data_IF_144060888523
#
_entry.id   IF_144060888523
#
_cell.length_a   1.000
_cell.length_b   1.000
_cell.length_c   1.000
_cell.angle_alpha   90.00
_cell.angle_beta   90.00
_cell.angle_gamma   90.00
#
_symmetry.space_group_name_H-M   'P 1'
#
loop_
_entity.id
_entity.type
_entity.pdbx_description
1 polymer ?
2 non-polymer ?
3 non-polymer ?
4 water ?
#
# COMPACT_ATOMS: atom_id res chain seq x y z
N UNK A 1 0.04 -13.31 -14.63
CA UNK A 1 0.32 -13.82 -13.27
C UNK A 1 -1.00 -14.00 -12.57
N UNK A 2 -1.19 -15.12 -11.89
CA UNK A 2 -2.44 -15.34 -11.20
C UNK A 2 -2.18 -16.07 -9.89
N UNK A 3 -3.10 -15.95 -8.97
CA UNK A 3 -3.05 -16.68 -7.73
C UNK A 3 -4.38 -17.32 -7.41
N UNK A 4 -4.42 -18.20 -6.44
CA UNK A 4 -5.68 -18.62 -5.84
C UNK A 4 -5.53 -18.87 -4.37
N UNK A 5 -6.67 -19.04 -3.70
CA UNK A 5 -6.71 -19.29 -2.28
C UNK A 5 -7.47 -20.58 -2.07
N UNK A 6 -6.86 -21.48 -1.33
CA UNK A 6 -7.45 -22.79 -1.09
C UNK A 6 -7.91 -23.43 -2.42
N UNK A 7 -7.14 -23.27 -3.50
CA UNK A 7 -7.43 -23.95 -4.75
C UNK A 7 -8.63 -23.39 -5.46
N UNK A 8 -9.07 -22.18 -5.12
CA UNK A 8 -10.22 -21.58 -5.76
C UNK A 8 -10.00 -20.94 -7.11
N UNK A 9 -10.91 -20.06 -7.51
CA UNK A 9 -10.80 -19.43 -8.83
C UNK A 9 -9.58 -18.48 -8.88
N UNK A 10 -9.11 -18.25 -10.09
CA UNK A 10 -7.91 -17.44 -10.28
C UNK A 10 -8.15 -15.96 -9.99
N UNK A 11 -7.13 -15.32 -9.42
CA UNK A 11 -7.16 -13.93 -9.00
C UNK A 11 -6.01 -13.24 -9.69
N UNK A 12 -6.29 -12.10 -10.35
CA UNK A 12 -5.26 -11.32 -11.03
C UNK A 12 -4.90 -10.00 -10.36
N UNK A 13 -5.66 -9.61 -9.35
CA UNK A 13 -5.42 -8.35 -8.62
C UNK A 13 -6.49 -8.24 -7.56
N UNK A 14 -6.32 -7.28 -6.65
CA UNK A 14 -7.42 -6.97 -5.76
C UNK A 14 -7.29 -7.57 -4.39
N UNK A 15 -8.35 -7.46 -3.58
CA UNK A 15 -8.31 -7.91 -2.21
C UNK A 15 -9.07 -9.19 -2.10
N UNK A 16 -8.46 -10.15 -1.39
CA UNK A 16 -9.08 -11.45 -1.21
C UNK A 16 -8.96 -11.89 0.25
N UNK A 17 -10.04 -12.48 0.79
CA UNK A 17 -10.01 -13.03 2.13
C UNK A 17 -9.24 -14.35 2.12
N UNK A 18 -8.47 -14.58 3.16
CA UNK A 18 -7.72 -15.82 3.32
C UNK A 18 -8.01 -16.33 4.75
N UNK A 19 -8.76 -17.40 4.85
CA UNK A 19 -9.23 -17.91 6.14
C UNK A 19 -8.22 -18.89 6.70
N UNK A 20 -7.88 -18.70 7.98
CA UNK A 20 -6.84 -19.50 8.62
C UNK A 20 -7.32 -20.01 9.98
N UNK A 21 -6.89 -21.21 10.33
CA UNK A 21 -7.10 -21.74 11.67
C UNK A 21 -6.01 -21.21 12.61
N UNK A 22 -6.41 -20.78 13.80
CA UNK A 22 -5.46 -20.27 14.77
C UNK A 22 -5.57 -21.15 16.02
N UNK A 23 -4.48 -21.22 16.77
CA UNK A 23 -4.54 -21.91 18.04
C UNK A 23 -5.68 -21.29 18.84
N UNK A 24 -6.59 -22.15 19.35
CA UNK A 24 -7.76 -21.54 20.01
C UNK A 24 -7.46 -20.95 21.39
N UNK A 25 -6.32 -21.35 21.96
CA UNK A 25 -5.86 -20.78 23.23
C UNK A 25 -4.42 -20.31 23.09
N UNK A 26 -4.15 -19.12 23.62
CA UNK A 26 -2.81 -18.57 23.57
C UNK A 26 -2.37 -18.13 24.95
N UNK A 27 -1.24 -18.65 25.39
CA UNK A 27 -0.73 -18.31 26.71
C UNK A 27 0.19 -17.15 26.57
N UNK A 28 0.23 -16.29 27.59
CA UNK A 28 1.22 -15.22 27.57
C UNK A 28 2.61 -15.84 27.40
N UNK A 29 3.47 -15.18 26.65
CA UNK A 29 4.77 -15.75 26.30
C UNK A 29 4.77 -16.56 25.02
N UNK A 30 3.60 -16.78 24.43
CA UNK A 30 3.51 -17.60 23.22
C UNK A 30 3.05 -16.82 21.99
N UNK A 31 3.54 -17.24 20.84
CA UNK A 31 3.07 -16.61 19.61
C UNK A 31 2.24 -17.57 18.77
N UNK A 32 1.47 -17.01 17.86
CA UNK A 32 0.67 -17.76 16.92
C UNK A 32 1.44 -17.81 15.63
N UNK A 33 1.48 -18.96 15.00
CA UNK A 33 2.15 -19.11 13.71
C UNK A 33 1.07 -19.28 12.65
N UNK A 34 1.06 -18.45 11.63
CA UNK A 34 0.09 -18.55 10.55
C UNK A 34 0.83 -18.90 9.26
N UNK A 35 0.71 -20.14 8.81
CA UNK A 35 1.43 -20.57 7.63
C UNK A 35 0.56 -20.32 6.40
N UNK A 36 0.84 -19.24 5.68
CA UNK A 36 0.01 -18.87 4.55
C UNK A 36 0.33 -19.69 3.30
N UNK A 37 1.42 -20.43 3.34
CA UNK A 37 1.74 -21.33 2.21
C UNK A 37 0.65 -22.39 2.09
N UNK A 38 -0.07 -22.64 3.19
CA UNK A 38 -1.15 -23.63 3.15
C UNK A 38 -2.37 -23.12 2.43
N UNK A 39 -2.38 -21.84 2.05
CA UNK A 39 -3.57 -21.26 1.47
C UNK A 39 -3.39 -20.54 0.15
N UNK A 40 -2.29 -19.80 -0.01
CA UNK A 40 -2.16 -18.93 -1.18
C UNK A 40 -1.10 -19.49 -2.12
N UNK A 41 -1.46 -19.67 -3.39
CA UNK A 41 -0.50 -20.14 -4.38
C UNK A 41 -0.59 -19.25 -5.59
N UNK A 42 0.53 -19.07 -6.30
CA UNK A 42 0.52 -18.23 -7.51
C UNK A 42 1.36 -18.87 -8.59
N UNK A 43 1.17 -18.40 -9.82
CA UNK A 43 1.83 -19.02 -10.96
C UNK A 43 1.96 -18.02 -12.07
N UNK A 44 2.90 -18.34 -12.97
CA UNK A 44 3.09 -17.63 -14.22
C UNK A 44 2.07 -18.16 -15.24
N UNK A 45 1.39 -17.25 -15.94
CA UNK A 45 0.29 -17.67 -16.80
C UNK A 45 0.76 -18.23 -18.12
N UNK A 46 2.02 -18.09 -18.48
CA UNK A 46 2.58 -18.76 -19.67
C UNK A 46 3.37 -19.99 -19.33
N UNK A 47 4.12 -19.98 -18.23
CA UNK A 47 5.11 -21.01 -17.95
C UNK A 47 6.36 -20.84 -18.78
N UNK A 48 7.34 -21.69 -18.54
CA UNK A 48 8.55 -21.71 -19.34
C UNK A 48 9.49 -20.54 -19.14
N UNK A 49 9.30 -19.73 -18.08
CA UNK A 49 10.20 -18.63 -17.78
C UNK A 49 10.26 -17.68 -18.96
N UNK A 50 9.11 -17.47 -19.61
CA UNK A 50 9.05 -16.58 -20.76
C UNK A 50 8.96 -15.04 -20.45
N UNK A 51 7.93 -14.67 -19.71
CA UNK A 51 7.67 -13.33 -19.19
C UNK A 51 7.60 -13.54 -17.65
N UNK A 52 8.77 -13.63 -17.03
CA UNK A 52 8.84 -14.01 -15.60
C UNK A 52 8.19 -12.95 -14.73
N UNK A 53 7.43 -13.39 -13.73
CA UNK A 53 6.81 -12.51 -12.74
C UNK A 53 7.73 -12.30 -11.54
N UNK A 54 7.67 -11.09 -11.00
CA UNK A 54 8.50 -10.71 -9.86
C UNK A 54 7.59 -10.19 -8.77
N UNK A 55 7.58 -10.86 -7.63
CA UNK A 55 6.60 -10.59 -6.59
C UNK A 55 7.28 -10.25 -5.29
N UNK A 56 6.77 -9.25 -4.59
CA UNK A 56 7.29 -8.91 -3.26
C UNK A 56 6.13 -8.47 -2.39
N UNK A 57 6.39 -8.42 -1.09
CA UNK A 57 5.41 -7.87 -0.17
C UNK A 57 5.81 -6.43 0.14
N UNK A 58 4.78 -5.63 0.49
CA UNK A 58 4.91 -4.18 0.44
C UNK A 58 4.86 -3.55 1.82
N UNK A 59 5.77 -2.61 1.99
CA UNK A 59 5.80 -1.71 3.12
C UNK A 59 4.39 -1.24 3.49
N UNK A 60 4.07 -1.31 4.77
CA UNK A 60 2.78 -0.90 5.24
C UNK A 60 1.83 -2.04 5.59
N UNK A 61 2.11 -3.23 5.06
CA UNK A 61 1.38 -4.43 5.45
C UNK A 61 1.43 -4.53 6.96
N UNK A 62 0.30 -4.81 7.59
CA UNK A 62 0.22 -4.62 9.05
C UNK A 62 -0.89 -5.46 9.63
N UNK A 63 -0.95 -5.48 10.95
CA UNK A 63 -2.11 -6.01 11.62
C UNK A 63 -3.32 -5.14 11.41
N UNK A 64 -4.49 -5.71 11.65
CA UNK A 64 -5.72 -4.95 11.57
C UNK A 64 -5.70 -3.90 12.67
N UNK A 65 -6.46 -2.83 12.46
CA UNK A 65 -6.67 -1.84 13.51
C UNK A 65 -6.81 -2.33 14.94
N UNK A 66 -7.69 -3.31 15.12
CA UNK A 66 -7.99 -3.85 16.44
C UNK A 66 -6.76 -4.49 17.09
N UNK A 67 -5.81 -4.92 16.27
CA UNK A 67 -4.67 -5.68 16.76
C UNK A 67 -3.38 -4.97 16.48
N UNK A 68 -3.44 -3.66 16.28
CA UNK A 68 -2.24 -2.88 15.91
C UNK A 68 -1.24 -2.76 17.04
N UNK A 69 -1.64 -3.13 18.25
CA UNK A 69 -0.70 -3.12 19.33
C UNK A 69 0.18 -4.37 19.26
N UNK A 70 -0.20 -5.33 18.43
CA UNK A 70 0.53 -6.59 18.39
C UNK A 70 1.92 -6.48 17.76
N UNK A 71 2.79 -7.40 18.19
CA UNK A 71 4.12 -7.53 17.60
C UNK A 71 4.15 -8.76 16.72
N UNK A 72 5.05 -8.75 15.75
CA UNK A 72 5.13 -9.91 14.90
C UNK A 72 6.37 -9.94 14.06
N UNK A 73 6.43 -11.03 13.30
CA UNK A 73 7.42 -11.20 12.24
C UNK A 73 6.70 -11.77 11.05
N UNK A 74 7.25 -11.50 9.89
CA UNK A 74 6.71 -12.01 8.63
C UNK A 74 7.84 -12.67 7.89
N UNK A 75 7.69 -13.98 7.70
CA UNK A 75 8.64 -14.73 6.90
C UNK A 75 8.22 -14.65 5.45
N UNK A 76 9.14 -14.25 4.56
CA UNK A 76 8.85 -14.26 3.15
C UNK A 76 10.11 -14.68 2.44
N UNK A 77 10.04 -15.83 1.74
CA UNK A 77 11.05 -16.14 0.73
C UNK A 77 12.49 -15.96 1.23
N UNK A 78 12.82 -16.73 2.27
CA UNK A 78 14.17 -16.84 2.85
C UNK A 78 14.54 -15.76 3.86
N UNK A 79 13.66 -14.80 4.13
CA UNK A 79 13.98 -13.72 5.08
C UNK A 79 12.84 -13.56 6.04
N UNK A 80 13.16 -13.30 7.32
CA UNK A 80 12.13 -13.01 8.31
C UNK A 80 12.21 -11.52 8.66
N UNK A 81 11.15 -10.81 8.35
CA UNK A 81 11.09 -9.36 8.58
C UNK A 81 10.28 -9.04 9.83
N UNK A 82 10.61 -7.93 10.51
CA UNK A 82 9.66 -7.45 11.51
C UNK A 82 8.32 -7.17 10.84
N UNK A 83 7.25 -7.37 11.58
CA UNK A 83 5.90 -7.10 11.11
C UNK A 83 5.23 -6.24 12.17
N UNK A 84 4.59 -5.12 11.80
CA UNK A 84 4.26 -4.71 10.44
C UNK A 84 5.47 -4.38 9.59
N UNK A 85 5.34 -4.56 8.28
CA UNK A 85 6.46 -4.35 7.37
C UNK A 85 6.81 -2.88 7.21
N UNK A 86 8.06 -2.54 7.39
CA UNK A 86 8.49 -1.16 7.29
C UNK A 86 9.29 -0.92 6.01
N UNK A 87 9.39 -1.94 5.17
CA UNK A 87 10.13 -1.86 3.94
C UNK A 87 9.55 -2.89 2.99
N UNK A 88 9.87 -2.81 1.72
CA UNK A 88 9.47 -3.88 0.81
C UNK A 88 10.39 -5.07 0.99
N UNK A 89 9.84 -6.26 0.79
CA UNK A 89 10.63 -7.49 0.95
C UNK A 89 11.45 -7.77 -0.30
N UNK A 90 12.28 -8.82 -0.19
CA UNK A 90 12.94 -9.40 -1.35
C UNK A 90 11.90 -9.87 -2.34
N UNK A 91 12.38 -10.05 -3.57
CA UNK A 91 11.57 -10.50 -4.72
C UNK A 91 11.65 -12.00 -4.91
N UNK A 92 10.48 -12.60 -5.06
CA UNK A 92 10.36 -13.99 -5.50
C UNK A 92 10.01 -13.99 -6.97
N UNK A 93 10.69 -14.83 -7.74
CA UNK A 93 10.45 -14.86 -9.19
C UNK A 93 9.66 -16.08 -9.54
N UNK A 94 8.62 -15.88 -10.33
CA UNK A 94 7.64 -16.89 -10.67
C UNK A 94 7.56 -17.01 -12.17
N UNK A 95 7.93 -18.20 -12.64
CA UNK A 95 8.08 -18.49 -14.08
C UNK A 95 7.41 -19.77 -14.54
N UNK A 96 7.01 -20.64 -13.62
CA UNK A 96 6.38 -21.91 -13.95
C UNK A 96 4.88 -21.75 -13.90
N UNK A 97 4.14 -22.50 -14.73
CA UNK A 97 2.71 -22.46 -14.64
C UNK A 97 2.17 -23.34 -13.51
N UNK A 98 2.98 -24.28 -13.08
CA UNK A 98 2.61 -25.09 -11.90
C UNK A 98 2.53 -24.16 -10.69
N UNK A 99 1.40 -24.14 -9.98
CA UNK A 99 1.28 -23.22 -8.83
C UNK A 99 2.38 -23.41 -7.80
N UNK A 100 2.82 -22.27 -7.28
CA UNK A 100 3.77 -22.27 -6.18
C UNK A 100 3.10 -21.71 -4.94
N UNK A 101 2.95 -22.53 -3.90
CA UNK A 101 2.50 -22.00 -2.62
C UNK A 101 3.42 -20.87 -2.18
N UNK A 102 2.86 -19.77 -1.70
CA UNK A 102 3.71 -18.66 -1.32
C UNK A 102 4.51 -19.02 -0.06
N UNK A 103 5.81 -18.70 -0.07
CA UNK A 103 6.67 -18.98 1.09
C UNK A 103 6.53 -17.87 2.12
N UNK A 104 5.41 -17.96 2.86
CA UNK A 104 4.90 -16.81 3.60
C UNK A 104 4.29 -17.32 4.91
N UNK A 105 4.84 -16.84 6.01
CA UNK A 105 4.32 -17.16 7.34
C UNK A 105 4.28 -15.90 8.19
N UNK A 106 3.24 -15.78 8.96
CA UNK A 106 3.12 -14.68 9.92
C UNK A 106 3.24 -15.21 11.35
N UNK A 107 4.09 -14.59 12.15
CA UNK A 107 4.24 -14.89 13.57
C UNK A 107 3.66 -13.76 14.35
N UNK A 108 2.73 -14.08 15.24
CA UNK A 108 1.95 -13.06 15.98
C UNK A 108 2.18 -13.16 17.47
N UNK A 109 2.60 -12.06 18.08
CA UNK A 109 2.74 -11.96 19.53
C UNK A 109 1.72 -10.93 20.02
N UNK A 110 0.62 -11.39 20.62
CA UNK A 110 -0.36 -10.44 21.12
C UNK A 110 0.31 -9.53 22.16
N UNK A 111 0.10 -8.22 22.01
CA UNK A 111 0.61 -7.25 22.96
C UNK A 111 -0.56 -6.42 23.45
N UNK A 112 -0.60 -6.15 24.74
CA UNK A 112 -1.64 -5.32 25.33
C UNK A 112 -3.00 -5.99 25.26
N UNK A 113 -2.99 -7.31 25.04
CA UNK A 113 -4.22 -8.07 24.95
C UNK A 113 -4.83 -8.27 26.33
N UNK A 114 -6.14 -8.03 26.42
CA UNK A 114 -6.90 -8.30 27.63
C UNK A 114 -7.45 -9.73 27.62
N UNK A 115 -7.85 -10.24 28.78
CA UNK A 115 -8.32 -11.61 28.89
C UNK A 115 -9.55 -11.93 28.07
N UNK A 116 -9.87 -13.21 27.95
CA UNK A 116 -11.03 -13.65 27.20
C UNK A 116 -10.73 -13.70 25.71
N UNK A 117 -11.75 -13.46 24.89
CA UNK A 117 -11.56 -13.55 23.43
C UNK A 117 -10.71 -12.38 22.99
N UNK A 118 -9.55 -12.68 22.39
CA UNK A 118 -8.67 -11.66 21.86
C UNK A 118 -8.72 -11.54 20.35
N UNK A 119 -9.06 -12.63 19.67
CA UNK A 119 -9.31 -12.61 18.22
C UNK A 119 -10.63 -13.32 17.95
N UNK A 120 -11.48 -12.67 17.19
CA UNK A 120 -12.78 -13.23 16.84
C UNK A 120 -12.73 -14.02 15.53
N UNK A 121 -13.49 -15.08 15.45
CA UNK A 121 -13.72 -15.73 14.17
C UNK A 121 -14.35 -14.70 13.26
N UNK A 122 -13.85 -14.61 12.03
CA UNK A 122 -14.40 -13.67 11.06
C UNK A 122 -13.67 -12.33 11.06
N UNK A 123 -12.80 -12.13 12.04
CA UNK A 123 -12.04 -10.90 12.18
C UNK A 123 -10.87 -10.86 11.20
N UNK A 124 -10.71 -9.74 10.49
CA UNK A 124 -9.48 -9.52 9.72
C UNK A 124 -8.38 -9.27 10.73
N UNK A 125 -7.35 -10.09 10.71
CA UNK A 125 -6.23 -9.95 11.62
C UNK A 125 -5.03 -9.22 11.03
N UNK A 126 -4.89 -9.26 9.71
CA UNK A 126 -3.72 -8.63 9.08
C UNK A 126 -4.09 -8.42 7.63
N UNK A 127 -3.46 -7.40 7.07
CA UNK A 127 -3.62 -7.05 5.65
C UNK A 127 -2.26 -7.06 5.02
N UNK A 128 -2.03 -8.03 4.12
CA UNK A 128 -0.74 -8.20 3.47
C UNK A 128 -0.81 -7.75 2.04
N UNK A 129 -0.09 -6.67 1.70
CA UNK A 129 -0.08 -6.17 0.34
C UNK A 129 1.06 -6.84 -0.39
N UNK A 130 0.73 -7.36 -1.57
CA UNK A 130 1.69 -8.03 -2.45
C UNK A 130 1.71 -7.28 -3.77
N UNK A 131 2.89 -7.10 -4.33
CA UNK A 131 3.08 -6.41 -5.60
C UNK A 131 3.65 -7.35 -6.63
N UNK A 132 3.11 -7.31 -7.84
CA UNK A 132 3.59 -8.08 -8.98
C UNK A 132 4.00 -7.17 -10.13
N UNK A 133 5.16 -7.43 -10.71
CA UNK A 133 5.51 -6.81 -12.00
C UNK A 133 6.24 -7.88 -12.81
N UNK A 134 5.95 -7.96 -14.11
CA UNK A 134 6.57 -8.98 -14.93
C UNK A 134 7.82 -8.44 -15.63
N UNK A 135 8.16 -9.02 -16.77
CA UNK A 135 9.46 -8.77 -17.39
C UNK A 135 9.35 -8.03 -18.71
N UNK A 136 8.34 -8.37 -19.50
CA UNK A 136 8.18 -7.81 -20.85
C UNK A 136 7.33 -6.56 -20.80
N UNK A 137 7.55 -5.68 -21.76
CA UNK A 137 6.81 -4.43 -21.81
C UNK A 137 6.98 -3.60 -20.55
N UNK A 138 5.85 -3.10 -20.07
CA UNK A 138 5.76 -2.31 -18.85
C UNK A 138 5.82 -3.19 -17.62
N UNK A 139 5.67 -4.49 -17.83
CA UNK A 139 5.56 -5.42 -16.72
C UNK A 139 4.15 -5.57 -16.19
N UNK A 140 3.18 -4.76 -16.63
CA UNK A 140 1.78 -4.95 -16.23
C UNK A 140 1.65 -5.11 -14.72
N UNK A 141 2.05 -4.09 -13.96
CA UNK A 141 2.08 -4.22 -12.49
C UNK A 141 0.70 -4.40 -11.93
N UNK A 142 0.60 -5.20 -10.87
CA UNK A 142 -0.66 -5.47 -10.25
C UNK A 142 -0.49 -5.50 -8.75
N UNK A 143 -1.52 -5.08 -8.04
CA UNK A 143 -1.56 -5.10 -6.58
C UNK A 143 -2.53 -6.13 -6.10
N UNK A 144 -2.12 -6.87 -5.07
CA UNK A 144 -2.98 -7.81 -4.36
C UNK A 144 -2.96 -7.43 -2.90
N UNK A 145 -4.08 -7.59 -2.23
CA UNK A 145 -4.06 -7.60 -0.78
C UNK A 145 -4.69 -8.86 -0.27
N UNK A 146 -4.01 -9.48 0.68
CA UNK A 146 -4.48 -10.67 1.34
C UNK A 146 -5.01 -10.28 2.70
N UNK A 147 -6.32 -10.39 2.89
CA UNK A 147 -6.93 -10.10 4.19
C UNK A 147 -7.00 -11.38 4.97
N UNK A 148 -6.19 -11.50 6.01
CA UNK A 148 -6.05 -12.75 6.73
C UNK A 148 -7.15 -12.76 7.79
N UNK A 149 -7.99 -13.79 7.79
CA UNK A 149 -9.15 -13.85 8.68
C UNK A 149 -9.11 -15.11 9.48
N UNK A 150 -9.33 -14.98 10.78
CA UNK A 150 -9.37 -16.16 11.61
C UNK A 150 -10.64 -16.99 11.42
N UNK A 151 -10.52 -18.32 11.34
CA UNK A 151 -11.69 -19.17 11.32
C UNK A 151 -12.34 -19.41 12.69
N UNK A 152 -11.61 -19.09 13.74
CA UNK A 152 -12.06 -19.45 15.08
C UNK A 152 -11.68 -18.40 16.11
N UNK A 153 -12.31 -18.47 17.28
CA UNK A 153 -11.92 -17.62 18.40
C UNK A 153 -10.54 -18.00 18.89
N UNK A 154 -9.83 -16.98 19.36
CA UNK A 154 -8.62 -17.21 20.14
C UNK A 154 -8.79 -16.53 21.48
N UNK A 155 -8.58 -17.31 22.53
CA UNK A 155 -8.78 -16.78 23.89
C UNK A 155 -7.48 -16.77 24.64
N UNK A 156 -7.32 -15.76 25.48
CA UNK A 156 -6.19 -15.72 26.39
C UNK A 156 -6.70 -15.66 27.83
N UNK A 157 -6.14 -16.50 28.70
CA UNK A 157 -6.61 -16.52 30.10
C UNK A 157 -5.96 -15.42 30.93
N UNK B 1 1.98 12.02 14.14
CA UNK B 1 2.10 12.58 12.76
C UNK B 1 0.70 12.85 12.25
N UNK B 2 0.48 14.01 11.64
CA UNK B 2 -0.83 14.31 11.12
C UNK B 2 -0.72 15.06 9.82
N UNK B 3 -1.80 15.01 9.05
CA UNK B 3 -1.88 15.77 7.81
C UNK B 3 -3.24 16.44 7.69
N UNK B 4 -3.36 17.40 6.79
CA UNK B 4 -4.69 17.85 6.40
C UNK B 4 -4.70 18.23 4.92
N UNK B 5 -5.88 18.42 4.39
CA UNK B 5 -6.09 18.72 2.99
C UNK B 5 -6.88 20.03 2.91
N UNK B 6 -6.35 21.01 2.19
CA UNK B 6 -7.01 22.31 2.03
C UNK B 6 -7.39 22.88 3.40
N UNK B 7 -6.54 22.70 4.41
CA UNK B 7 -6.80 23.27 5.72
C UNK B 7 -7.88 22.58 6.54
N UNK B 8 -8.32 21.39 6.15
CA UNK B 8 -9.38 20.71 6.86
C UNK B 8 -8.96 20.01 8.14
N UNK B 9 -9.80 19.10 8.60
CA UNK B 9 -9.52 18.40 9.85
C UNK B 9 -8.29 17.50 9.75
N UNK B 10 -7.65 17.25 10.87
CA UNK B 10 -6.45 16.45 10.89
C UNK B 10 -6.73 15.00 10.50
N UNK B 11 -5.77 14.39 9.81
CA UNK B 11 -5.84 13.03 9.30
C UNK B 11 -4.64 12.31 9.85
N UNK B 12 -4.87 11.14 10.45
CA UNK B 12 -3.77 10.34 10.96
C UNK B 12 -3.52 9.03 10.22
N UNK B 13 -4.43 8.64 9.33
CA UNK B 13 -4.30 7.43 8.51
C UNK B 13 -5.49 7.35 7.61
N UNK B 14 -5.44 6.46 6.63
CA UNK B 14 -6.63 6.18 5.87
C UNK B 14 -6.66 6.90 4.54
N UNK B 15 -7.79 6.81 3.88
CA UNK B 15 -7.97 7.35 2.54
C UNK B 15 -8.67 8.67 2.57
N UNK B 16 -8.11 9.63 1.85
CA UNK B 16 -8.71 10.96 1.77
C UNK B 16 -8.73 11.36 0.33
N UNK B 17 -9.84 11.99 -0.07
CA UNK B 17 -9.94 12.55 -1.40
C UNK B 17 -9.40 13.93 -1.46
N UNK B 18 -8.61 14.20 -2.50
CA UNK B 18 -7.96 15.48 -2.68
C UNK B 18 -8.36 16.02 -4.05
N UNK B 19 -9.04 17.16 -4.02
CA UNK B 19 -9.63 17.75 -5.24
C UNK B 19 -8.72 18.79 -5.82
N UNK B 20 -8.56 18.74 -7.14
CA UNK B 20 -7.64 19.62 -7.80
C UNK B 20 -8.35 20.34 -8.93
N UNK B 21 -7.87 21.54 -9.20
CA UNK B 21 -8.35 22.32 -10.32
C UNK B 21 -7.33 22.27 -11.43
N UNK B 22 -7.72 21.68 -12.56
CA UNK B 22 -6.80 21.42 -13.65
C UNK B 22 -7.12 22.26 -14.87
N UNK B 23 -6.09 22.47 -15.70
CA UNK B 23 -6.28 23.20 -16.95
C UNK B 23 -7.40 22.53 -17.71
N UNK B 24 -8.45 23.28 -18.08
CA UNK B 24 -9.58 22.62 -18.73
C UNK B 24 -9.29 22.12 -20.14
N UNK B 25 -8.26 22.68 -20.76
CA UNK B 25 -7.91 22.27 -22.11
C UNK B 25 -6.41 22.01 -22.20
N UNK B 26 -6.06 20.90 -22.82
CA UNK B 26 -4.67 20.52 -22.94
C UNK B 26 -4.42 20.29 -24.44
N UNK B 27 -3.27 20.72 -24.93
CA UNK B 27 -2.93 20.58 -26.34
C UNK B 27 -2.10 19.32 -26.53
N UNK B 28 -2.12 18.75 -27.74
CA UNK B 28 -1.24 17.63 -28.07
C UNK B 28 0.21 17.97 -27.74
N UNK B 29 0.90 17.11 -26.98
CA UNK B 29 2.29 17.37 -26.64
C UNK B 29 2.52 18.10 -25.33
N UNK B 30 1.42 18.51 -24.69
CA UNK B 30 1.47 19.14 -23.37
C UNK B 30 1.23 18.07 -22.29
N UNK B 31 1.94 18.17 -21.19
CA UNK B 31 1.62 17.28 -20.07
C UNK B 31 0.67 18.02 -19.16
N UNK B 32 -0.14 17.25 -18.45
CA UNK B 32 -1.02 17.78 -17.45
C UNK B 32 -0.25 17.72 -16.15
N UNK B 33 -0.12 18.84 -15.46
CA UNK B 33 0.60 18.87 -14.22
C UNK B 33 -0.44 18.96 -13.10
N UNK B 34 -0.25 18.11 -12.11
CA UNK B 34 -1.11 18.09 -10.96
C UNK B 34 -0.23 18.42 -9.73
N UNK B 35 -0.21 19.67 -9.30
CA UNK B 35 0.56 20.03 -8.10
C UNK B 35 -0.33 19.69 -6.92
N UNK B 36 0.27 19.03 -5.95
CA UNK B 36 -0.43 18.64 -4.72
C UNK B 36 0.10 19.34 -3.49
N UNK B 37 1.22 20.05 -3.60
CA UNK B 37 1.77 20.71 -2.42
C UNK B 37 0.85 21.80 -1.91
N UNK B 38 0.02 22.36 -2.77
CA UNK B 38 -0.88 23.41 -2.28
C UNK B 38 -2.10 22.83 -1.60
N UNK B 39 -2.24 21.50 -1.64
CA UNK B 39 -3.41 20.86 -1.05
C UNK B 39 -3.16 19.99 0.15
N UNK B 40 -2.01 19.35 0.26
CA UNK B 40 -1.78 18.44 1.36
C UNK B 40 -0.60 18.92 2.16
N UNK B 41 -0.76 19.04 3.48
CA UNK B 41 0.35 19.39 4.38
C UNK B 41 0.38 18.43 5.54
N UNK B 42 1.57 18.17 6.05
CA UNK B 42 1.68 17.27 7.20
C UNK B 42 2.67 17.82 8.20
N UNK B 43 2.54 17.38 9.46
CA UNK B 43 3.39 17.91 10.52
C UNK B 43 3.69 16.85 11.56
N UNK B 44 4.75 17.07 12.31
CA UNK B 44 5.08 16.26 13.46
C UNK B 44 4.22 16.73 14.63
N UNK B 45 3.65 15.82 15.39
CA UNK B 45 2.73 16.23 16.43
C UNK B 45 3.40 16.67 17.73
N UNK B 46 4.71 16.47 17.89
CA UNK B 46 5.43 16.95 19.08
C UNK B 46 6.42 18.03 18.77
N UNK B 47 7.01 18.07 17.57
CA UNK B 47 8.06 19.02 17.29
C UNK B 47 9.41 18.66 17.86
N UNK B 48 10.37 19.54 17.59
CA UNK B 48 11.70 19.37 18.12
C UNK B 48 12.54 18.24 17.59
N UNK B 49 12.05 17.51 16.59
CA UNK B 49 12.72 16.28 16.13
C UNK B 49 12.90 15.31 17.31
N UNK B 50 12.00 15.38 18.28
CA UNK B 50 12.00 14.42 19.39
C UNK B 50 11.63 13.00 18.96
N UNK B 51 10.63 12.91 18.10
CA UNK B 51 10.18 11.63 17.56
C UNK B 51 9.90 11.89 16.09
N UNK B 52 10.96 11.88 15.31
CA UNK B 52 10.89 12.33 13.92
C UNK B 52 10.08 11.36 13.07
N UNK B 53 9.22 11.92 12.23
CA UNK B 53 8.43 11.14 11.27
C UNK B 53 9.14 10.99 9.94
N UNK B 54 9.08 9.79 9.38
CA UNK B 54 9.72 9.44 8.11
C UNK B 54 8.60 9.08 7.14
N UNK B 55 8.49 9.79 6.02
CA UNK B 55 7.40 9.65 5.11
C UNK B 55 7.92 9.29 3.71
N UNK B 56 7.26 8.35 3.05
CA UNK B 56 7.60 8.06 1.66
C UNK B 56 6.34 7.63 0.93
N UNK B 57 6.40 7.60 -0.40
CA UNK B 57 5.29 7.06 -1.18
C UNK B 57 5.60 5.61 -1.54
N UNK B 58 4.55 4.85 -1.81
CA UNK B 58 4.67 3.39 -1.77
C UNK B 58 4.42 2.78 -3.15
N UNK B 59 5.27 1.79 -3.44
CA UNK B 59 5.14 0.89 -4.57
C UNK B 59 3.71 0.46 -4.76
N UNK B 60 3.27 0.53 -6.01
CA UNK B 60 1.94 0.10 -6.36
C UNK B 60 0.99 1.27 -6.60
N UNK B 61 1.29 2.44 -6.05
CA UNK B 61 0.51 3.64 -6.32
C UNK B 61 0.37 3.81 -7.83
N UNK B 62 -0.83 4.12 -8.31
CA UNK B 62 -1.11 4.02 -9.74
C UNK B 62 -2.23 4.94 -10.16
N UNK B 63 -2.39 5.09 -11.47
CA UNK B 63 -3.56 5.75 -12.00
C UNK B 63 -4.77 4.89 -11.73
N UNK B 64 -5.95 5.50 -11.77
CA UNK B 64 -7.18 4.77 -11.49
C UNK B 64 -8.01 4.50 -12.72
N UNK B 65 -8.70 3.34 -12.71
CA UNK B 65 -9.49 2.84 -13.81
C UNK B 65 -9.04 3.08 -15.23
N UNK B 66 -9.77 3.93 -15.94
CA UNK B 66 -9.58 4.12 -17.36
C UNK B 66 -8.28 4.82 -17.71
N UNK B 67 -7.60 5.36 -16.69
CA UNK B 67 -6.43 6.19 -16.95
C UNK B 67 -5.13 5.41 -16.85
N UNK B 68 -5.23 4.11 -16.64
CA UNK B 68 -4.03 3.28 -16.59
C UNK B 68 -3.32 3.22 -17.93
N UNK B 69 -3.99 3.64 -19.00
CA UNK B 69 -3.31 3.69 -20.29
C UNK B 69 -2.38 4.93 -20.42
N UNK B 70 -2.51 5.87 -19.49
CA UNK B 70 -1.72 7.09 -19.56
C UNK B 70 -0.28 6.89 -19.06
N UNK B 71 0.62 7.76 -19.50
CA UNK B 71 1.99 7.75 -18.98
C UNK B 71 2.08 8.81 -17.88
N UNK B 72 2.97 8.58 -16.92
CA UNK B 72 3.09 9.54 -15.86
C UNK B 72 4.42 9.52 -15.18
N UNK B 73 4.69 10.63 -14.52
CA UNK B 73 5.84 10.77 -13.65
C UNK B 73 5.31 11.32 -12.32
N UNK B 74 5.93 10.94 -11.25
CA UNK B 74 5.59 11.52 -9.96
C UNK B 74 6.83 12.18 -9.46
N UNK B 75 6.72 13.45 -9.08
CA UNK B 75 7.83 14.17 -8.48
C UNK B 75 7.60 14.15 -6.96
N UNK B 76 8.52 13.59 -6.21
CA UNK B 76 8.41 13.58 -4.77
C UNK B 76 9.73 14.04 -4.20
N UNK B 77 9.70 15.09 -3.37
CA UNK B 77 10.88 15.50 -2.62
C UNK B 77 12.06 15.63 -3.59
N UNK B 78 11.80 16.32 -4.70
CA UNK B 78 12.78 16.64 -5.74
C UNK B 78 13.33 15.49 -6.59
N UNK B 79 12.69 14.33 -6.52
CA UNK B 79 13.07 13.17 -7.37
C UNK B 79 11.91 12.84 -8.33
N UNK B 80 12.20 12.57 -9.61
CA UNK B 80 11.18 12.05 -10.50
C UNK B 80 11.19 10.53 -10.49
N UNK B 81 10.01 9.94 -10.41
CA UNK B 81 9.81 8.51 -10.49
C UNK B 81 8.77 8.21 -11.56
N UNK B 82 8.93 7.15 -12.33
CA UNK B 82 7.87 6.75 -13.24
C UNK B 82 6.61 6.45 -12.45
N UNK B 83 5.44 6.73 -13.01
CA UNK B 83 4.17 6.44 -12.35
C UNK B 83 3.39 5.57 -13.34
N UNK B 84 2.85 4.43 -12.92
CA UNK B 84 2.71 3.98 -11.53
C UNK B 84 4.04 3.64 -10.87
N UNK B 85 4.09 3.77 -9.54
CA UNK B 85 5.31 3.49 -8.83
C UNK B 85 5.60 2.01 -8.80
N UNK B 86 6.79 1.67 -9.24
CA UNK B 86 7.25 0.28 -9.18
C UNK B 86 8.17 0.01 -8.00
N UNK B 87 8.44 1.06 -7.23
CA UNK B 87 9.26 0.99 -6.04
C UNK B 87 8.69 2.00 -5.06
N UNK B 88 9.20 2.01 -3.85
CA UNK B 88 8.92 3.14 -2.95
C UNK B 88 9.70 4.37 -3.38
N UNK B 89 9.36 5.53 -2.84
CA UNK B 89 10.18 6.73 -3.09
C UNK B 89 11.12 6.97 -1.92
N UNK B 90 11.93 8.02 -2.06
CA UNK B 90 12.82 8.40 -0.99
C UNK B 90 12.05 8.89 0.22
N UNK B 91 12.75 8.90 1.35
CA UNK B 91 12.18 9.32 2.63
C UNK B 91 12.35 10.82 2.92
N UNK B 92 11.25 11.44 3.30
CA UNK B 92 11.22 12.83 3.75
C UNK B 92 11.03 12.81 5.27
N UNK B 93 11.87 13.51 6.01
CA UNK B 93 11.76 13.58 7.46
C UNK B 93 10.98 14.81 7.86
N UNK B 94 10.06 14.66 8.79
CA UNK B 94 9.29 15.76 9.34
C UNK B 94 9.42 15.70 10.85
N UNK B 95 10.10 16.70 11.43
CA UNK B 95 10.37 16.72 12.86
C UNK B 95 9.73 17.90 13.56
N UNK B 96 9.16 18.84 12.82
CA UNK B 96 8.59 20.09 13.37
C UNK B 96 7.08 20.11 13.32
N UNK B 97 6.45 20.89 14.21
CA UNK B 97 5.01 21.09 14.18
C UNK B 97 4.55 21.99 13.01
N UNK B 98 5.50 22.65 12.39
CA UNK B 98 5.15 23.45 11.20
C UNK B 98 4.53 22.58 10.11
N UNK B 99 3.35 22.92 9.60
CA UNK B 99 2.76 22.10 8.53
C UNK B 99 3.54 22.19 7.25
N UNK B 100 4.14 21.07 6.81
CA UNK B 100 4.93 21.05 5.60
C UNK B 100 4.10 20.62 4.41
N UNK B 101 3.99 21.48 3.39
CA UNK B 101 3.30 21.07 2.16
C UNK B 101 4.03 19.85 1.59
N UNK B 102 3.30 18.83 1.21
CA UNK B 102 3.97 17.67 0.64
C UNK B 102 4.59 18.07 -0.69
N UNK B 103 5.87 17.71 -0.87
CA UNK B 103 6.57 18.10 -2.10
C UNK B 103 6.24 17.09 -3.18
N UNK B 104 5.08 17.23 -3.78
CA UNK B 104 4.48 16.17 -4.57
C UNK B 104 3.76 16.76 -5.77
N UNK B 105 4.15 16.32 -6.96
CA UNK B 105 3.46 16.68 -8.19
C UNK B 105 3.29 15.42 -9.04
N UNK B 106 2.22 15.35 -9.78
CA UNK B 106 2.04 14.26 -10.72
C UNK B 106 1.96 14.84 -12.13
N UNK B 107 2.75 14.31 -13.05
CA UNK B 107 2.75 14.75 -14.43
C UNK B 107 2.10 13.66 -15.25
N UNK B 108 1.16 14.04 -16.10
CA UNK B 108 0.39 13.04 -16.81
C UNK B 108 0.49 13.29 -18.31
N UNK B 109 0.83 12.25 -19.06
CA UNK B 109 0.85 12.35 -20.50
C UNK B 109 -0.33 11.53 -20.97
N UNK B 110 -1.35 12.18 -21.49
CA UNK B 110 -2.50 11.39 -21.95
C UNK B 110 -2.05 10.55 -23.15
N UNK B 111 -2.47 9.29 -23.17
CA UNK B 111 -2.20 8.38 -24.28
C UNK B 111 -3.51 7.75 -24.67
N UNK B 112 -3.80 7.74 -25.97
CA UNK B 112 -5.02 7.12 -26.45
C UNK B 112 -6.26 7.91 -26.12
N UNK B 116 -10.50 14.44 -27.54
CA UNK B 116 -11.54 13.96 -26.65
C UNK B 116 -11.31 14.31 -25.18
N UNK B 117 -12.06 13.64 -24.33
CA UNK B 117 -11.96 13.91 -22.89
C UNK B 117 -10.78 13.14 -22.29
N UNK B 118 -9.90 13.89 -21.62
CA UNK B 118 -8.70 13.34 -20.99
C UNK B 118 -9.01 12.93 -19.54
N UNK B 119 -9.73 13.80 -18.83
CA UNK B 119 -10.11 13.53 -17.45
C UNK B 119 -11.56 13.98 -17.26
N UNK B 120 -12.38 13.15 -16.64
CA UNK B 120 -13.74 13.56 -16.28
C UNK B 120 -13.79 14.17 -14.88
N UNK B 121 -14.62 15.19 -14.72
CA UNK B 121 -14.84 15.75 -13.39
C UNK B 121 -15.29 14.66 -12.43
N UNK B 122 -14.72 14.63 -11.24
CA UNK B 122 -15.12 13.69 -10.22
C UNK B 122 -14.55 12.29 -10.24
N UNK B 123 -13.85 11.89 -11.28
CA UNK B 123 -13.31 10.54 -11.29
C UNK B 123 -11.96 10.55 -10.61
N UNK B 124 -11.69 9.46 -9.93
CA UNK B 124 -10.38 9.26 -9.35
C UNK B 124 -9.33 9.19 -10.48
N UNK B 125 -8.32 10.04 -10.40
CA UNK B 125 -7.20 10.08 -11.35
C UNK B 125 -6.12 9.12 -10.94
N UNK B 126 -5.80 9.12 -9.65
CA UNK B 126 -4.67 8.34 -9.13
C UNK B 126 -4.91 8.06 -7.67
N UNK B 127 -4.35 6.97 -7.18
CA UNK B 127 -4.40 6.58 -5.79
C UNK B 127 -2.97 6.53 -5.30
N UNK B 128 -2.58 7.51 -4.49
CA UNK B 128 -1.18 7.64 -4.07
C UNK B 128 -1.06 7.19 -2.64
N UNK B 129 -0.37 6.08 -2.40
CA UNK B 129 -0.22 5.52 -1.05
C UNK B 129 1.03 6.12 -0.43
N UNK B 130 0.89 6.61 0.79
CA UNK B 130 1.97 7.22 1.55
C UNK B 130 2.12 6.44 2.87
N UNK B 131 3.37 6.26 3.28
CA UNK B 131 3.70 5.51 4.48
C UNK B 131 4.40 6.45 5.44
N UNK B 132 4.01 6.36 6.71
CA UNK B 132 4.67 7.06 7.79
C UNK B 132 5.19 6.05 8.82
N UNK B 133 6.41 6.27 9.28
CA UNK B 133 6.88 5.59 10.50
C UNK B 133 7.74 6.61 11.24
N UNK B 134 7.60 6.63 12.55
CA UNK B 134 8.32 7.60 13.35
C UNK B 134 9.64 6.98 13.82
N UNK B 135 10.09 7.35 15.02
CA UNK B 135 11.41 6.96 15.47
C UNK B 135 11.36 6.16 16.76
N UNK B 136 10.59 6.63 17.73
CA UNK B 136 10.61 6.00 19.05
C UNK B 136 9.79 4.73 19.03
N UNK B 137 10.22 3.78 19.85
CA UNK B 137 9.52 2.50 20.01
C UNK B 137 9.30 1.80 18.68
N UNK B 138 8.05 1.44 18.42
CA UNK B 138 7.66 0.75 17.19
C UNK B 138 7.62 1.69 15.98
N UNK B 139 7.62 2.99 16.23
CA UNK B 139 7.43 3.99 15.18
C UNK B 139 5.98 4.23 14.88
N UNK B 140 5.04 3.47 15.44
CA UNK B 140 3.63 3.62 15.17
C UNK B 140 3.36 3.87 13.67
N UNK B 141 3.72 2.93 12.81
CA UNK B 141 3.53 3.16 11.36
C UNK B 141 2.08 3.36 11.01
N UNK B 142 1.85 4.19 9.99
CA UNK B 142 0.51 4.50 9.52
C UNK B 142 0.51 4.54 8.00
N UNK B 143 -0.61 4.13 7.42
CA UNK B 143 -0.80 4.21 5.97
C UNK B 143 -1.82 5.27 5.63
N UNK B 144 -1.51 6.05 4.60
CA UNK B 144 -2.44 7.05 4.06
C UNK B 144 -2.62 6.73 2.59
N UNK B 145 -3.80 6.99 2.05
CA UNK B 145 -3.97 7.01 0.59
C UNK B 145 -4.59 8.34 0.21
N UNK B 146 -4.05 8.92 -0.83
CA UNK B 146 -4.55 10.19 -1.35
C UNK B 146 -5.21 9.84 -2.67
N UNK B 147 -6.53 9.95 -2.73
CA UNK B 147 -7.28 9.78 -3.98
C UNK B 147 -7.38 11.11 -4.70
N UNK B 148 -6.69 11.25 -5.81
CA UNK B 148 -6.60 12.53 -6.50
C UNK B 148 -7.76 12.66 -7.47
N UNK B 149 -8.57 13.71 -7.36
CA UNK B 149 -9.79 13.86 -8.16
C UNK B 149 -9.84 15.26 -8.76
N UNK B 150 -10.18 15.38 -10.04
CA UNK B 150 -10.30 16.72 -10.64
C UNK B 150 -11.71 17.27 -10.41
N UNK B 151 -11.77 18.54 -10.08
CA UNK B 151 -13.04 19.23 -9.95
C UNK B 151 -13.74 19.40 -11.27
N UNK B 152 -12.97 19.46 -12.36
CA UNK B 152 -13.47 19.80 -13.69
C UNK B 152 -12.97 18.79 -14.71
N UNK B 153 -13.64 18.71 -15.84
CA UNK B 153 -13.11 17.89 -16.91
C UNK B 153 -11.93 18.58 -17.60
N UNK B 154 -11.06 17.76 -18.18
CA UNK B 154 -9.96 18.22 -19.00
C UNK B 154 -10.17 17.62 -20.38
N UNK B 155 -10.17 18.45 -21.42
CA UNK B 155 -10.33 17.92 -22.78
C UNK B 155 -9.14 18.28 -23.66
N UNK B 156 -8.93 17.48 -24.69
CA UNK B 156 -7.94 17.79 -25.73
C UNK B 156 -8.59 17.97 -27.09
#
# INVERSE_FOLDING_TARGET
FSCNVDGGSSIGAGTTSVYVNLDPVIQPGQNLVVDLSQHISCWNDYGGWYDTDHINLVQGSAFAGSLQSYKGSLYWNNVTYPFPLTTNTNVLDIGDKTPMPLPLKLYITPVGAAGGVVIKAGEVIARIHMYKIATLGSGNPRNFTWNIISNNSVVMPTGGHHHHHH
FSCNVDGGSSIGAGTTSVYVNLDPVIQPGQNLVVDLSQHISCWNDYGGWYDTDHINLVQGSAFAGSLQSYKGSLYWNNVTYPFPLTTNTNVLDIGDKTPMPLPLKLYITPVGAAGGVVIKAGEVIARIHMYKIATLGSGNPRNFTWNIISNNSVVMPTGGHHHHHH
#
